data_IF_719015243140
#
_entry.id   IF_719015243140
#
_cell.length_a   1.000
_cell.length_b   1.000
_cell.length_c   1.000
_cell.angle_alpha   90.00
_cell.angle_beta   90.00
_cell.angle_gamma   90.00
#
_symmetry.space_group_name_H-M   'P 1'
#
loop_
_entity.id
_entity.type
_entity.pdbx_description
1 polymer ?
#
# COMPACT_ATOMS: atom_id res chain seq x y z
N UNK A 1 -13.59 34.16 -1.11
CA UNK A 1 -12.88 35.28 -1.55
C UNK A 1 -11.68 35.12 -0.57
N UNK A 2 -10.67 34.88 -0.99
CA UNK A 2 -9.33 34.26 -0.42
C UNK A 2 -8.29 33.55 -1.19
N UNK A 3 -8.01 33.58 -2.08
CA UNK A 3 -6.77 32.69 -2.38
C UNK A 3 -5.36 33.37 -1.91
N UNK A 4 -4.68 33.07 -1.32
CA UNK A 4 -3.23 32.89 -0.96
C UNK A 4 -2.35 32.70 -1.44
N UNK A 5 -2.23 34.22 -2.78
CA UNK A 5 -1.10 33.99 -3.30
C UNK A 5 0.07 33.92 -2.90
N UNK A 6 0.50 32.41 -2.65
CA UNK A 6 1.86 32.24 -2.51
C UNK A 6 2.82 33.09 -3.76
N UNK A 7 3.68 34.50 -3.31
CA UNK A 7 4.53 35.09 -4.22
C UNK A 7 5.60 34.37 -4.77
N UNK A 8 5.98 34.55 -5.99
CA UNK A 8 7.30 34.65 -6.23
C UNK A 8 8.37 34.53 -5.34
N UNK A 9 8.97 35.62 -4.63
CA UNK A 9 9.72 35.87 -3.91
C UNK A 9 9.98 34.82 -2.91
N UNK A 10 8.53 33.95 -2.19
CA UNK A 10 9.17 33.28 -1.03
C UNK A 10 9.18 31.85 -1.60
N UNK A 11 9.49 31.40 -2.89
CA UNK A 11 9.39 30.72 -3.72
C UNK A 11 10.93 30.49 -3.94
N UNK A 12 11.22 31.40 -4.60
CA UNK A 12 12.89 31.52 -4.43
C UNK A 12 13.96 31.12 -3.32
N UNK A 13 13.55 31.92 -2.08
CA UNK A 13 14.21 31.52 -1.10
C UNK A 13 14.40 29.97 -0.19
N UNK A 14 13.20 29.22 -0.04
CA UNK A 14 12.98 27.99 -0.27
C UNK A 14 14.15 27.03 -0.85
N UNK A 15 14.02 27.00 -2.01
CA UNK A 15 15.21 26.50 -2.81
C UNK A 15 16.61 27.03 -2.49
N UNK A 16 17.09 28.05 -2.20
CA UNK A 16 18.59 28.57 -1.83
C UNK A 16 18.70 28.54 -0.73
N UNK A 17 17.41 28.19 0.34
CA UNK A 17 17.91 27.70 1.66
C UNK A 17 18.29 26.23 1.87
N UNK A 18 17.67 25.11 1.91
CA UNK A 18 18.13 23.67 1.39
C UNK A 18 19.24 23.22 0.49
N UNK A 19 19.36 24.03 -0.61
CA UNK A 19 21.01 23.82 -1.50
C UNK A 19 22.34 24.55 -0.73
N UNK A 20 22.13 25.86 0.78
CA UNK A 20 23.13 25.51 1.83
C UNK A 20 22.97 24.92 2.75
N UNK A 21 21.84 24.18 3.14
CA UNK A 21 21.59 23.54 4.18
C UNK A 21 22.41 21.87 4.35
N UNK A 22 23.41 21.88 3.68
CA UNK A 22 23.96 20.41 3.35
C UNK A 22 24.13 20.17 4.76
N UNK A 23 23.49 18.70 4.76
CA UNK A 23 23.93 17.67 6.23
C UNK A 23 24.93 16.94 6.24
N UNK A 24 25.85 17.34 8.12
CA UNK A 24 26.64 16.27 7.95
C UNK A 24 26.99 14.83 7.90
N UNK A 25 27.52 14.17 6.69
CA UNK A 25 27.39 13.05 6.56
C UNK A 25 27.45 12.03 7.29
N UNK A 26 27.74 12.12 8.64
CA UNK A 26 27.78 11.28 9.47
C UNK A 26 26.53 11.17 10.26
N UNK A 27 25.45 12.09 10.10
CA UNK A 27 23.99 11.59 10.65
C UNK A 27 23.24 10.13 10.30
N UNK A 28 22.38 10.14 11.18
CA UNK A 28 21.80 9.04 11.20
C UNK A 28 20.29 8.67 10.64
N UNK A 29 19.76 10.17 11.06
CA UNK A 29 17.91 10.13 11.08
C UNK A 29 18.54 11.79 10.26
N UNK A 30 17.64 11.43 8.88
CA UNK A 30 17.14 12.73 8.21
C UNK A 30 15.90 12.84 8.31
N UNK A 31 14.94 14.18 8.41
CA UNK A 31 13.54 14.64 8.32
C UNK A 31 13.61 15.88 7.38
N UNK A 32 13.32 15.97 6.57
CA UNK A 32 12.34 17.09 5.52
C UNK A 32 11.20 17.44 5.43
N UNK A 33 10.76 18.59 6.20
CA UNK A 33 9.36 18.88 6.17
C UNK A 33 9.10 20.27 4.97
N UNK A 34 8.06 20.27 4.21
CA UNK A 34 7.37 21.21 3.95
C UNK A 34 8.60 21.35 2.92
N UNK A 35 8.85 20.34 1.92
CA UNK A 35 9.54 20.42 0.47
C UNK A 35 9.10 21.12 -0.74
N UNK A 36 8.90 22.24 -0.97
CA UNK A 36 8.02 23.11 -2.10
C UNK A 36 9.05 23.56 -3.39
N UNK A 37 10.07 22.71 -3.18
CA UNK A 37 11.10 23.19 -4.65
C UNK A 37 10.24 22.09 -5.46
N UNK A 38 11.18 22.89 -6.80
CA UNK A 38 11.09 21.63 -8.13
C UNK A 38 12.11 20.81 -8.33
N UNK A 39 13.12 21.51 -8.30
CA UNK A 39 14.56 20.51 -8.27
C UNK A 39 15.19 20.01 -7.15
N UNK A 40 16.27 19.27 -7.00
CA UNK A 40 16.89 18.33 -5.70
C UNK A 40 17.86 19.71 -5.48
N UNK A 41 18.70 19.77 -4.43
CA UNK A 41 19.81 20.34 -4.18
C UNK A 41 20.71 19.52 -4.57
N UNK A 42 21.85 20.34 -4.66
CA UNK A 42 23.14 18.73 -5.17
C UNK A 42 23.49 18.02 -4.07
N UNK A 43 23.31 17.98 -2.76
CA UNK A 43 23.85 17.01 -1.94
C UNK A 43 22.29 16.24 -2.15
N UNK A 44 21.48 16.23 -2.36
CA UNK A 44 20.31 14.91 -2.50
C UNK A 44 20.62 14.73 -3.52
N UNK A 45 21.46 14.66 -4.94
CA UNK A 45 21.81 14.25 -5.45
C UNK A 45 22.79 13.19 -5.24
N UNK A 46 23.37 13.10 -4.43
CA UNK A 46 24.83 12.74 -4.20
C UNK A 46 24.30 11.71 -2.66
N UNK A 47 23.33 11.11 -2.36
CA UNK A 47 23.28 10.47 -1.32
C UNK A 47 24.01 9.67 -0.91
N UNK A 48 24.93 9.02 -1.63
CA UNK A 48 25.62 8.06 -1.44
C UNK A 48 26.98 8.75 -0.06
N UNK A 49 26.53 9.86 -0.23
CA UNK A 49 27.80 10.71 0.90
C UNK A 49 27.82 10.49 2.26
N UNK A 50 25.84 10.29 2.52
CA UNK A 50 25.65 9.79 4.01
C UNK A 50 25.99 8.62 4.40
N UNK A 51 27.41 8.22 4.32
CA UNK A 51 27.30 6.60 4.90
C UNK A 51 26.66 6.21 6.22
N UNK A 52 26.50 6.93 6.95
CA UNK A 52 25.85 6.62 8.48
C UNK A 52 24.14 7.08 8.62
N UNK A 53 23.43 7.27 7.69
CA UNK A 53 22.61 7.65 7.53
C UNK A 53 21.28 6.26 7.48
N UNK A 54 20.39 6.28 8.47
CA UNK A 54 19.94 4.73 8.79
C UNK A 54 18.19 5.05 8.87
N UNK A 55 17.72 6.14 8.85
CA UNK A 55 16.22 6.70 8.84
C UNK A 55 16.40 8.07 7.86
N UNK A 56 15.72 8.54 7.03
CA UNK A 56 15.09 9.52 6.27
C UNK A 56 13.41 9.26 5.76
N UNK A 57 12.92 10.56 5.95
CA UNK A 57 11.87 10.97 5.74
C UNK A 57 11.29 12.27 5.20
N UNK A 58 10.65 12.21 4.15
CA UNK A 58 9.93 13.06 3.32
C UNK A 58 8.68 13.71 3.52
N UNK A 59 8.20 14.57 3.54
CA UNK A 59 7.03 15.06 4.05
C UNK A 59 7.20 16.56 3.55
N UNK A 60 6.20 16.67 2.73
CA UNK A 60 5.03 17.67 2.19
C UNK A 60 5.95 17.71 0.56
N UNK A 61 6.49 16.69 -0.12
CA UNK A 61 7.58 17.26 -0.91
C UNK A 61 6.41 17.29 -2.43
N UNK A 62 5.94 18.48 -2.03
CA UNK A 62 4.78 18.73 -3.04
C UNK A 62 5.05 19.10 -4.48
N UNK A 63 6.09 19.30 -4.40
CA UNK A 63 6.28 20.36 -6.38
C UNK A 63 7.66 19.36 -6.67
N UNK A 64 8.50 18.75 -6.04
CA UNK A 64 9.44 17.69 -6.85
C UNK A 64 8.95 16.40 -7.47
N UNK A 65 9.89 16.16 -8.56
CA UNK A 65 9.06 15.57 -9.48
C UNK A 65 10.32 13.98 -8.63
N UNK A 66 11.11 14.14 -8.88
CA UNK A 66 12.04 13.15 -8.69
C UNK A 66 12.79 12.89 -7.04
N UNK A 67 12.85 11.40 -6.57
CA UNK A 67 13.23 11.22 -5.15
C UNK A 67 14.52 11.37 -5.17
N UNK A 68 15.14 11.57 -3.97
CA UNK A 68 16.99 11.60 -4.12
C UNK A 68 17.60 10.69 -4.58
N UNK A 69 18.58 11.09 -5.31
CA UNK A 69 19.21 9.99 -6.62
C UNK A 69 20.31 9.05 -5.26
N UNK A 70 20.69 7.96 -5.40
CA UNK A 70 21.82 6.81 -5.19
C UNK A 70 21.01 6.70 -3.73
N UNK A 71 19.94 6.73 -3.06
CA UNK A 71 19.22 6.19 -2.16
C UNK A 71 19.96 4.69 -1.83
N UNK A 72 19.63 4.11 -2.65
CA UNK A 72 19.70 2.38 -3.18
C UNK A 72 21.30 2.12 -2.34
N UNK A 73 22.33 3.25 -2.61
CA UNK A 73 23.63 3.18 -2.10
C UNK A 73 23.58 3.00 -0.53
N UNK A 74 22.80 3.42 0.20
CA UNK A 74 23.22 4.09 1.67
C UNK A 74 22.97 2.58 2.12
N UNK A 75 24.06 1.87 3.06
CA UNK A 75 24.67 1.12 3.31
C UNK A 75 23.92 0.49 4.84
N UNK A 76 23.61 1.61 5.51
CA UNK A 76 22.68 1.31 6.90
C UNK A 76 21.39 1.88 7.02
N UNK A 77 20.73 2.09 5.68
CA UNK A 77 19.08 3.07 5.64
C UNK A 77 18.43 1.97 6.01
N UNK A 78 18.02 1.78 6.99
CA UNK A 78 16.69 0.69 7.74
C UNK A 78 15.46 1.37 7.49
N UNK A 79 14.98 2.53 7.12
CA UNK A 79 13.68 3.35 7.20
C UNK A 79 13.71 4.81 6.16
N UNK A 80 12.87 4.32 5.19
CA UNK A 80 12.28 5.41 4.34
C UNK A 80 11.44 5.55 4.00
N UNK A 81 10.71 6.47 3.97
CA UNK A 81 9.45 7.16 3.99
C UNK A 81 9.52 8.33 3.34
N UNK A 82 8.45 8.26 2.34
CA UNK A 82 7.59 9.81 1.25
C UNK A 82 6.76 10.00 1.81
N UNK A 83 6.18 11.15 1.80
CA UNK A 83 4.70 11.50 2.52
C UNK A 83 4.16 12.84 1.73
N UNK A 84 3.03 12.73 0.99
CA UNK A 84 2.63 14.09 0.51
C UNK A 84 3.40 14.46 -1.02
N UNK A 85 3.76 13.46 -1.85
CA UNK A 85 4.69 13.46 -2.98
C UNK A 85 4.02 13.92 -3.92
N UNK A 86 2.78 14.39 -4.45
CA UNK A 86 1.88 14.25 -5.31
C UNK A 86 2.75 14.62 -6.68
N UNK A 87 3.55 15.10 -7.14
CA UNK A 87 4.23 15.72 -8.24
C UNK A 87 5.14 14.60 -9.02
N UNK A 88 5.87 13.07 -8.01
CA UNK A 88 6.22 12.33 -8.21
C UNK A 88 5.38 11.26 -9.28
N UNK A 89 5.47 11.35 -10.43
CA UNK A 89 4.87 10.25 -11.73
C UNK A 89 5.72 8.47 -11.52
N UNK A 90 7.05 8.83 -11.32
CA UNK A 90 7.59 7.36 -11.52
C UNK A 90 8.81 7.38 -10.32
N UNK A 91 8.69 6.16 -10.11
CA UNK A 91 10.12 5.59 -9.11
C UNK A 91 11.25 4.60 -10.40
N UNK A 92 11.87 5.07 -10.72
CA UNK A 92 12.82 4.50 -11.97
C UNK A 92 14.19 3.96 -10.90
N UNK A 93 14.93 3.67 -11.95
CA UNK A 93 15.88 3.06 -11.58
C UNK A 93 17.12 3.63 -10.51
N UNK A 94 17.14 5.30 -10.90
CA UNK A 94 17.52 6.06 -9.81
C UNK A 94 17.63 5.69 -8.41
N UNK A 95 16.79 5.60 -8.10
CA UNK A 95 16.34 5.34 -6.51
C UNK A 95 17.23 4.19 -6.45
N UNK A 96 17.07 2.80 -6.58
CA UNK A 96 17.97 1.63 -6.37
C UNK A 96 19.44 1.46 -6.98
N UNK A 97 19.84 2.20 -8.08
CA UNK A 97 21.42 1.66 -8.50
C UNK A 97 22.13 2.88 -8.76
N UNK A 98 23.39 2.91 -8.35
CA UNK A 98 24.71 3.51 -8.79
C UNK A 98 24.35 4.44 -10.00
N UNK A 99 24.28 6.37 -9.77
CA UNK A 99 24.50 6.94 -10.94
C UNK A 99 25.53 6.17 -11.47
N UNK A 100 25.73 5.62 -12.79
CA UNK A 100 26.89 5.38 -13.43
C UNK A 100 27.30 6.75 -14.27
N UNK A 101 28.29 7.57 -13.79
CA UNK A 101 28.43 8.79 -14.07
C UNK A 101 28.92 8.40 -15.50
N UNK A 102 28.59 9.23 -16.92
CA UNK A 102 28.93 9.08 -17.84
C UNK A 102 30.79 9.48 -17.99
N UNK A 103 31.60 9.43 -17.32
CA UNK A 103 32.56 9.44 -17.44
C UNK A 103 33.56 8.63 -18.20
N UNK A 104 32.64 8.29 -19.92
CA UNK A 104 33.99 7.92 -20.93
C UNK A 104 34.01 8.85 -21.58
N UNK A 105 34.77 9.75 -21.49
CA UNK A 105 35.22 11.30 -22.01
C UNK A 105 35.87 9.86 -22.57
N UNK A 106 36.46 9.70 -23.66
CA UNK A 106 36.98 8.86 -24.72
C UNK A 106 37.31 10.40 -25.71
N UNK A 107 38.31 10.90 -25.35
CA UNK A 107 39.15 11.38 -26.27
C UNK A 107 40.11 10.27 -27.62
N UNK A 108 39.64 10.21 -28.86
CA UNK A 108 40.32 10.04 -30.06
C UNK A 108 39.45 10.90 -30.90
N UNK A 109 40.20 11.56 -31.99
CA UNK A 109 39.15 11.87 -33.12
C UNK A 109 39.54 10.85 -34.39
N UNK A 110 38.86 10.67 -34.93
CA UNK A 110 39.16 10.23 -36.38
C UNK A 110 37.52 9.99 -37.35
N UNK A 111 37.77 10.72 -38.11
CA UNK A 111 36.56 10.59 -39.36
C UNK A 111 35.75 9.41 -39.72
N UNK A 112 34.35 9.13 -40.26
CA UNK A 112 34.22 8.12 -40.90
C UNK A 112 32.49 8.24 -40.88
N UNK A 113 31.81 8.00 -41.97
CA UNK A 113 30.90 8.06 -42.40
C UNK A 113 29.92 6.63 -42.68
N UNK A 114 29.72 6.33 -42.15
CA UNK A 114 28.17 5.07 -43.27
C UNK A 114 27.40 4.41 -42.06
N UNK A 115 26.09 4.22 -42.58
CA UNK A 115 25.50 2.92 -42.21
C UNK A 115 24.62 2.92 -40.91
N UNK A 116 23.05 3.01 -41.61
CA UNK A 116 21.78 2.53 -41.03
C UNK A 116 22.04 1.15 -40.16
N UNK A 117 21.78 1.11 -38.95
CA UNK A 117 21.02 -0.23 -38.40
C UNK A 117 20.92 -0.47 -37.01
N UNK A 118 19.54 -0.64 -36.73
CA UNK A 118 19.31 -1.41 -35.14
C UNK A 118 20.06 -2.01 -34.44
N UNK A 119 20.57 -0.55 -33.21
CA UNK A 119 21.03 -1.66 -32.00
C UNK A 119 20.09 -1.75 -30.96
N UNK A 120 19.15 -2.93 -31.00
CA UNK A 120 18.95 -3.51 -29.44
C UNK A 120 20.35 -2.83 -28.33
N UNK A 121 18.94 -2.38 -27.29
CA UNK A 121 19.66 -1.98 -26.35
C UNK A 121 20.39 -3.03 -25.28
N UNK A 122 21.54 -3.36 -25.66
CA UNK A 122 22.16 -4.50 -24.80
C UNK A 122 22.60 -4.33 -23.48
N UNK A 123 22.22 -5.33 -22.92
CA UNK A 123 22.17 -5.78 -21.22
C UNK A 123 23.25 -4.57 -20.49
N UNK A 124 22.45 -3.96 -19.47
CA UNK A 124 22.92 -3.30 -18.62
C UNK A 124 23.62 -4.25 -17.79
N UNK A 125 24.96 -3.80 -18.04
CA UNK A 125 26.09 -4.67 -17.31
C UNK A 125 26.63 -3.43 -16.08
N UNK A 126 26.50 -3.83 -14.67
CA UNK A 126 27.16 -3.11 -13.96
C UNK A 126 28.47 -3.09 -13.45
N UNK A 127 29.45 -2.18 -13.66
CA UNK A 127 31.04 -2.76 -13.59
C UNK A 127 31.06 -1.92 -11.67
N UNK A 128 31.84 -2.85 -11.24
CA UNK A 128 32.26 -3.07 -9.77
C UNK A 128 31.35 -3.40 -8.50
N UNK A 129 31.54 -4.50 -8.46
CA UNK A 129 30.95 -5.11 -7.24
C UNK A 129 29.42 -5.25 -7.15
N UNK A 130 28.85 -6.25 -6.88
CA UNK A 130 27.29 -6.36 -6.71
C UNK A 130 26.87 -6.58 -4.96
N UNK A 131 26.42 -5.00 -4.89
CA UNK A 131 26.30 -4.75 -3.93
C UNK A 131 25.18 -4.08 -3.92
N UNK A 132 24.10 -5.23 -3.48
CA UNK A 132 22.62 -5.36 -3.44
C UNK A 132 22.70 -3.64 -2.71
N UNK A 133 21.43 -3.46 -3.66
CA UNK A 133 20.75 -2.23 -3.09
C UNK A 133 19.63 -1.74 -2.20
N UNK A 134 19.71 -1.39 -0.95
CA UNK A 134 19.55 -1.07 0.23
C UNK A 134 19.43 -2.25 0.97
N UNK A 135 20.87 -2.47 1.20
CA UNK A 135 21.04 -3.98 1.97
C UNK A 135 20.64 -3.89 3.24
N UNK A 136 20.16 -3.36 3.96
CA UNK A 136 19.68 -2.98 5.42
C UNK A 136 18.27 -2.06 5.33
N UNK A 137 17.78 -1.75 4.25
CA UNK A 137 16.20 -1.31 4.48
C UNK A 137 15.31 -2.23 4.90
N UNK A 138 14.69 -2.12 6.09
CA UNK A 138 13.50 -2.88 7.02
C UNK A 138 11.91 -2.21 6.58
N UNK A 139 11.96 -1.23 6.24
CA UNK A 139 10.55 -0.35 6.99
C UNK A 139 10.28 0.76 4.76
N UNK A 140 9.68 0.68 4.17
CA UNK A 140 9.79 1.47 2.88
C UNK A 140 8.09 2.23 3.03
N UNK A 141 7.67 3.20 2.93
CA UNK A 141 6.95 3.85 3.35
C UNK A 141 6.51 4.99 2.22
N UNK A 142 5.65 4.75 1.13
CA UNK A 142 5.05 5.86 0.18
C UNK A 142 3.68 6.29 0.39
N UNK A 143 3.43 7.02 0.73
CA UNK A 143 1.79 8.05 1.00
C UNK A 143 1.46 8.77 0.78
N UNK A 144 0.38 9.03 -0.23
CA UNK A 144 -0.12 10.43 -0.98
C UNK A 144 0.68 10.66 -1.82
N UNK A 145 1.02 10.11 -2.58
CA UNK A 145 1.92 9.99 -3.75
C UNK A 145 1.14 9.73 -4.88
N UNK A 146 -0.13 10.83 -5.02
CA UNK A 146 -0.86 10.63 -6.01
C UNK A 146 -0.64 10.97 -7.35
N UNK A 147 0.85 11.09 -8.30
CA UNK A 147 0.84 11.30 -9.37
C UNK A 147 1.91 10.08 -9.68
N UNK A 148 1.80 8.98 -8.59
CA UNK A 148 3.04 7.71 -9.19
C UNK A 148 1.92 6.72 -9.64
N UNK A 149 2.26 6.27 -10.80
CA UNK A 149 1.66 5.38 -11.75
C UNK A 149 2.72 4.09 -11.75
N UNK A 150 4.33 4.41 -12.29
CA UNK A 150 4.98 3.19 -12.22
C UNK A 150 6.27 2.89 -11.10
N UNK A 151 6.41 2.18 -10.73
CA UNK A 151 7.18 2.02 -10.16
C UNK A 151 8.48 1.06 -10.55
N UNK A 152 9.94 0.78 -11.12
CA UNK A 152 10.55 0.58 -11.55
C UNK A 152 11.08 -0.18 -10.68
N UNK A 153 11.50 -1.56 -11.06
CA UNK A 153 12.35 -2.52 -10.26
C UNK A 153 12.16 -4.01 -10.68
N UNK A 154 13.04 -4.63 -11.71
CA UNK A 154 13.35 -5.93 -12.13
C UNK A 154 13.48 -6.61 -11.35
N UNK A 155 13.43 -8.30 -11.71
CA UNK A 155 13.48 -9.33 -11.37
C UNK A 155 15.58 -9.13 -11.13
N UNK A 156 15.97 -8.56 -12.32
CA UNK A 156 17.56 -8.99 -11.98
C UNK A 156 18.42 -7.58 -11.34
N UNK A 157 17.71 -7.09 -10.62
CA UNK A 157 18.47 -6.08 -9.98
C UNK A 157 18.29 -6.44 -8.66
N UNK A 158 19.26 -7.05 -7.78
CA UNK A 158 19.10 -6.89 -6.02
C UNK A 158 18.89 -6.16 -5.27
N UNK A 159 17.82 -5.93 -4.20
CA UNK A 159 17.74 -5.05 -3.90
C UNK A 159 16.72 -5.14 -2.34
N UNK A 160 16.95 -4.49 -1.69
CA UNK A 160 16.17 -4.47 -0.49
C UNK A 160 15.58 -6.50 -0.15
N UNK A 161 16.90 -6.64 0.27
CA UNK A 161 16.73 -8.62 0.65
C UNK A 161 15.88 -8.43 2.73
N UNK A 162 16.15 -7.31 3.29
CA UNK A 162 16.07 -7.49 4.50
C UNK A 162 14.72 -6.82 4.82
N UNK A 163 14.00 -6.48 3.34
CA UNK A 163 12.23 -5.84 3.58
C UNK A 163 11.02 -6.31 4.31
N UNK A 164 11.29 -6.17 5.70
CA UNK A 164 9.70 -6.76 6.10
C UNK A 164 8.82 -6.07 6.19
N UNK A 165 8.44 -4.52 6.12
CA UNK A 165 7.42 -4.07 5.92
C UNK A 165 7.47 -3.06 4.54
N UNK A 166 6.11 -3.26 3.88
CA UNK A 166 6.22 -2.16 2.64
C UNK A 166 4.86 -1.23 2.77
N UNK A 167 4.63 -0.03 3.01
CA UNK A 167 3.04 0.13 2.84
C UNK A 167 2.84 1.35 1.79
N UNK A 168 2.13 1.20 0.98
CA UNK A 168 2.00 2.12 -0.22
C UNK A 168 0.21 2.78 -0.13
N UNK A 169 0.26 4.16 0.06
CA UNK A 169 -0.93 4.65 0.08
C UNK A 169 -1.52 5.62 -1.04
N UNK A 170 -2.53 6.15 -1.37
CA UNK A 170 -2.94 7.32 -1.91
C UNK A 170 -2.06 7.11 -3.37
N UNK A 171 -2.24 6.29 -4.68
CA UNK A 171 -1.00 6.46 -5.59
C UNK A 171 -2.37 5.63 -6.68
N UNK A 172 -1.85 5.79 -7.83
CA UNK A 172 -2.04 5.47 -9.03
C UNK A 172 -1.48 4.65 -9.75
N UNK A 173 -0.46 3.18 -9.04
CA UNK A 173 0.37 2.57 -9.30
C UNK A 173 -0.74 2.03 -10.62
N UNK A 174 -0.22 1.10 -11.40
CA UNK A 174 -0.80 -0.05 -12.45
C UNK A 174 -0.15 -1.19 -12.00
N UNK A 175 1.23 -1.65 -11.32
CA UNK A 175 1.22 -2.91 -10.96
C UNK A 175 2.57 -3.12 -9.92
N UNK A 176 2.39 -3.84 -9.01
CA UNK A 176 3.81 -3.47 -8.25
C UNK A 176 4.66 -4.54 -9.15
N UNK A 177 5.82 -3.83 -8.61
CA UNK A 177 7.50 -4.29 -9.39
C UNK A 177 7.58 -5.98 -9.39
N UNK A 178 8.03 -6.40 -10.40
CA UNK A 178 8.82 -7.93 -10.07
C UNK A 178 9.85 -7.94 -9.50
N UNK A 179 10.31 -7.03 -9.10
CA UNK A 179 12.22 -7.62 -8.31
C UNK A 179 11.21 -7.50 -7.02
N UNK A 180 10.10 -7.05 -6.64
CA UNK A 180 9.70 -7.10 -5.00
C UNK A 180 9.20 -8.27 -4.70
N UNK A 181 8.99 -8.98 -5.81
CA UNK A 181 8.70 -11.06 -5.40
C UNK A 181 9.70 -11.51 -5.60
N UNK A 182 10.46 -11.13 -6.20
CA UNK A 182 12.20 -11.98 -6.61
C UNK A 182 12.65 -11.85 -5.20
N UNK A 183 13.14 -10.55 -4.98
CA UNK A 183 14.12 -9.84 -3.96
C UNK A 183 13.67 -9.58 -2.71
N UNK A 184 12.75 -9.47 -2.55
CA UNK A 184 11.98 -8.98 -1.08
C UNK A 184 11.55 -10.57 -0.23
N UNK A 185 12.45 -11.36 -0.17
CA UNK A 185 12.46 -12.18 0.55
C UNK A 185 11.96 -12.54 2.17
N UNK A 186 11.77 -11.09 2.62
CA UNK A 186 11.64 -11.13 3.99
C UNK A 186 10.59 -10.08 4.17
N UNK A 187 10.13 -9.88 3.20
CA UNK A 187 8.34 -8.94 3.40
C UNK A 187 7.99 -9.47 3.79
N UNK A 188 7.07 -8.92 4.95
CA UNK A 188 6.13 -10.02 5.89
C UNK A 188 4.92 -9.16 5.62
N UNK A 189 4.72 -7.81 6.01
CA UNK A 189 4.01 -7.10 6.22
C UNK A 189 3.11 -6.30 4.92
N UNK A 190 2.11 -6.15 4.08
CA UNK A 190 2.14 -5.55 2.96
C UNK A 190 0.82 -4.71 2.95
N UNK A 191 0.97 -3.22 3.51
CA UNK A 191 -0.66 -2.55 3.11
C UNK A 191 -0.73 -1.97 1.76
N UNK A 192 -1.88 -1.80 1.14
CA UNK A 192 -2.27 -1.01 -0.16
C UNK A 192 -3.48 -0.95 0.12
N UNK A 193 -3.70 1.40 0.03
CA UNK A 193 -4.75 1.59 0.57
C UNK A 193 -4.92 2.75 -0.46
N UNK A 194 -6.23 2.58 -0.74
CA UNK A 194 -5.99 3.14 -1.48
C UNK A 194 -5.25 3.50 -2.75
N UNK A 195 -5.15 2.60 -3.51
CA UNK A 195 -4.76 2.18 -4.91
C UNK A 195 -5.48 2.34 -5.84
N UNK A 196 -5.59 3.18 -6.86
CA UNK A 196 -6.51 3.34 -7.41
C UNK A 196 -6.74 2.82 -8.60
N UNK A 197 -5.43 1.91 -9.37
CA UNK A 197 -5.22 1.51 -10.72
C UNK A 197 -4.82 0.38 -10.52
N UNK A 198 -4.67 -0.14 -9.33
CA UNK A 198 -4.24 -1.65 -9.36
C UNK A 198 -4.76 -2.50 -9.43
N UNK A 199 -5.04 -3.51 -10.27
CA UNK A 199 -6.03 -4.55 -10.66
C UNK A 199 -5.97 -5.83 -10.24
N UNK A 200 -4.36 -6.19 -9.63
CA UNK A 200 -4.21 -7.41 -8.97
C UNK A 200 -2.99 -7.31 -7.90
N UNK A 201 -2.78 -8.25 -7.06
CA UNK A 201 -2.01 -8.44 -6.45
C UNK A 201 -1.81 -9.92 -6.79
N UNK A 202 -0.27 -9.94 -6.86
CA UNK A 202 0.03 -11.33 -7.47
C UNK A 202 1.60 -11.93 -7.24
N UNK A 203 1.81 -13.42 -6.99
CA UNK A 203 3.34 -13.87 -6.98
C UNK A 203 3.93 -13.17 -5.80
N UNK A 204 3.92 -13.02 -4.91
CA UNK A 204 4.34 -12.64 -3.45
C UNK A 204 4.77 -13.53 -2.47
N UNK A 205 5.66 -14.36 -2.65
CA UNK A 205 5.94 -15.63 -1.65
C UNK A 205 6.53 -15.60 -0.18
N UNK A 206 6.86 -14.06 -0.06
CA UNK A 206 7.29 -13.90 1.50
C UNK A 206 6.03 -13.08 2.55
N UNK A 207 5.15 -12.25 1.87
CA UNK A 207 4.10 -11.59 2.71
C UNK A 207 3.36 -12.83 3.37
N UNK A 208 3.30 -12.46 4.71
CA UNK A 208 2.75 -13.10 5.52
C UNK A 208 0.68 -12.39 6.10
N UNK A 209 0.99 -11.08 6.06
CA UNK A 209 -0.03 -10.36 6.34
C UNK A 209 -0.39 -9.26 5.32
N UNK A 210 -1.60 -8.86 5.06
CA UNK A 210 -2.06 -7.98 3.67
C UNK A 210 -3.52 -6.90 4.13
N UNK A 211 -3.15 -6.46 3.69
CA UNK A 211 -4.27 -4.96 4.06
C UNK A 211 -3.92 -4.21 3.15
N UNK A 212 -5.18 -5.15 1.98
CA UNK A 212 -5.83 -4.14 0.59
C UNK A 212 -7.04 -3.71 1.08
N UNK A 213 -6.81 -2.58 1.60
CA UNK A 213 -8.21 -1.11 1.96
C UNK A 213 -8.33 -0.36 0.67
N UNK A 214 -9.65 -0.02 0.95
CA UNK A 214 -9.99 1.14 0.06
C UNK A 214 -9.68 1.18 -1.73
N UNK A 215 -9.48 0.10 -2.05
CA UNK A 215 -9.08 -0.38 -3.38
C UNK A 215 -9.86 -0.34 -4.76
N UNK A 216 -10.69 0.37 -5.39
CA UNK A 216 -11.83 0.34 -5.98
C UNK A 216 -11.50 -1.13 -6.93
N UNK A 217 -10.39 -1.47 -7.42
CA UNK A 217 -10.42 -2.22 -8.94
C UNK A 217 -10.13 -3.12 -9.03
N UNK A 218 -8.97 -3.47 -7.60
CA UNK A 218 -8.07 -5.03 -7.59
C UNK A 218 -9.30 -5.83 -7.62
N UNK A 219 -8.89 -6.86 -8.65
CA UNK A 219 -9.88 -7.88 -8.94
C UNK A 219 -9.29 -9.24 -8.34
N UNK A 220 -8.35 -9.34 -8.66
CA UNK A 220 -7.49 -10.55 -7.79
C UNK A 220 -6.25 -9.95 -7.13
N UNK A 221 -6.53 -11.45 -6.11
CA UNK A 221 -5.26 -11.47 -5.15
C UNK A 221 -4.73 -12.87 -5.40
N UNK A 222 -3.74 -13.36 -5.55
CA UNK A 222 -3.38 -14.69 -6.25
C UNK A 222 -1.76 -15.01 -5.87
N UNK A 223 -1.83 -16.32 -5.79
CA UNK A 223 -0.08 -17.21 -5.92
C UNK A 223 0.55 -16.20 -4.75
N UNK A 224 0.50 -16.32 -3.69
CA UNK A 224 1.29 -15.96 -2.15
C UNK A 224 1.08 -17.05 -1.09
N UNK A 225 1.90 -17.47 -1.46
CA UNK A 225 2.16 -19.10 -0.59
C UNK A 225 2.38 -19.00 0.94
N UNK A 226 2.65 -17.68 1.32
CA UNK A 226 2.86 -17.94 2.53
C UNK A 226 1.90 -16.58 3.36
N UNK A 227 0.79 -16.82 2.93
CA UNK A 227 0.11 -15.70 3.13
C UNK A 227 -0.80 -16.80 4.71
N UNK A 228 -1.06 -16.18 5.47
CA UNK A 228 -1.74 -16.29 6.56
C UNK A 228 -2.90 -15.76 6.97
N UNK A 229 -2.39 -14.76 6.89
CA UNK A 229 -3.85 -13.48 7.00
C UNK A 229 -3.97 -12.47 6.67
N UNK A 230 -4.81 -12.16 5.79
CA UNK A 230 -5.45 -11.01 4.88
C UNK A 230 -6.73 -10.09 5.68
N UNK A 231 -7.00 -9.10 5.48
CA UNK A 231 -8.05 -8.18 6.29
C UNK A 231 -8.58 -7.13 4.93
N UNK A 232 -9.21 -7.45 4.49
CA UNK A 232 -10.40 -6.89 3.18
C UNK A 232 -10.66 -5.94 3.75
N UNK A 233 -10.80 -4.09 3.22
CA UNK A 233 -11.82 -3.31 3.39
C UNK A 233 -12.17 -2.64 2.25
N UNK A 234 -13.19 -2.62 1.40
CA UNK A 234 -13.92 -1.58 0.83
C UNK A 234 -13.09 -1.92 -0.39
N UNK A 235 -12.74 -3.44 -0.83
CA UNK A 235 -12.44 -3.23 -1.98
C UNK A 235 -13.23 -4.30 -3.20
N UNK A 236 -14.57 -3.66 -3.74
CA UNK A 236 -15.76 -3.97 -4.57
C UNK A 236 -15.78 -4.91 -5.84
N UNK A 237 -14.69 -4.36 -6.10
CA UNK A 237 -14.13 -5.32 -7.32
C UNK A 237 -13.74 -6.70 -7.79
N UNK A 238 -13.13 -7.20 -5.78
CA UNK A 238 -12.59 -8.51 -5.86
C UNK A 238 -13.92 -9.33 -5.98
N UNK A 239 -12.67 -9.83 -6.94
CA UNK A 239 -13.80 -11.63 -7.15
C UNK A 239 -12.94 -13.06 -6.69
N UNK A 240 -11.87 -12.78 -6.85
CA UNK A 240 -10.45 -14.30 -6.78
C UNK A 240 -9.56 -13.96 -5.85
N UNK A 241 -9.71 -15.18 -4.97
CA UNK A 241 -8.34 -15.39 -4.05
C UNK A 241 -8.30 -16.43 -4.17
N UNK A 242 -7.10 -16.98 -4.57
CA UNK A 242 -6.54 -18.12 -5.15
C UNK A 242 -5.22 -18.54 -4.96
N UNK A 243 -4.48 -19.79 -4.83
CA UNK A 243 -3.10 -19.82 -4.54
C UNK A 243 -2.64 -19.43 -3.64
N UNK A 244 -3.76 -19.44 -2.26
CA UNK A 244 -3.63 -18.88 -1.17
C UNK A 244 -3.41 -20.31 0.21
N UNK A 245 -2.50 -21.40 -0.08
CA UNK A 245 -2.79 -22.32 0.58
C UNK A 245 -2.29 -22.07 2.34
N UNK A 246 -1.66 -21.59 2.90
CA UNK A 246 -1.20 -21.04 4.37
C UNK A 246 -2.57 -20.18 4.93
N UNK A 247 -3.78 -19.53 4.13
CA UNK A 247 -4.18 -18.86 4.57
C UNK A 247 -5.59 -19.09 5.79
N UNK A 248 -5.04 -18.91 6.73
CA UNK A 248 -5.84 -19.26 7.74
C UNK A 248 -7.14 -17.94 8.24
N UNK A 249 -6.81 -16.81 8.05
CA UNK A 249 -7.50 -15.75 8.71
C UNK A 249 -7.42 -14.48 7.75
N UNK A 250 -9.12 -14.36 8.02
CA UNK A 250 -9.78 -13.42 6.75
C UNK A 250 -10.63 -12.06 7.75
N UNK A 251 -10.43 -11.01 7.57
CA UNK A 251 -10.89 -9.69 7.55
C UNK A 251 -11.71 -9.08 6.54
N UNK A 252 -13.17 -8.98 7.05
CA UNK A 252 -13.74 -8.41 5.63
C UNK A 252 -14.50 -7.10 6.50
N UNK A 253 -14.67 -6.26 6.07
CA UNK A 253 -15.18 -4.92 5.77
C UNK A 253 -15.69 -3.95 5.34
N UNK A 254 -16.77 -4.20 4.76
CA UNK A 254 -17.77 -3.23 3.76
C UNK A 254 -19.58 -3.01 3.72
N UNK A 255 -19.03 -1.77 4.67
CA UNK A 255 -20.47 -0.92 4.63
C UNK A 255 -21.21 -0.67 4.16
N UNK A 256 -20.73 -0.89 2.63
CA UNK A 256 -21.77 -0.77 0.93
C UNK A 256 -22.34 -1.65 0.54
N UNK A 257 -21.28 -2.94 0.74
CA UNK A 257 -21.92 -3.99 0.23
C UNK A 257 -23.38 -4.87 0.77
N UNK A 258 -24.32 -5.15 -0.30
CA UNK A 258 -25.43 -5.83 -0.36
C UNK A 258 -25.09 -7.46 0.09
N UNK A 259 -24.09 -7.75 -0.51
CA UNK A 259 -23.89 -9.24 0.07
C UNK A 259 -22.62 -9.54 0.04
N UNK A 260 -22.04 -10.55 0.97
CA UNK A 260 -20.70 -11.33 0.83
C UNK A 260 -20.54 -12.08 -0.45
N UNK A 261 -19.00 -11.82 -0.56
CA UNK A 261 -18.20 -12.08 -1.73
C UNK A 261 -18.22 -13.48 -1.82
N UNK A 262 -18.36 -13.84 -3.42
CA UNK A 262 -18.27 -15.18 -3.85
C UNK A 262 -17.50 -16.08 -2.78
N UNK A 263 -15.91 -15.36 -3.27
CA UNK A 263 -14.72 -16.06 -3.04
C UNK A 263 -14.91 -16.71 -1.71
N UNK A 264 -15.31 -15.95 -0.72
CA UNK A 264 -15.67 -16.79 0.53
C UNK A 264 -16.01 -18.17 0.98
N UNK A 265 -16.75 -18.37 -0.53
CA UNK A 265 -17.29 -19.94 0.11
C UNK A 265 -16.36 -20.89 -0.43
N UNK A 266 -15.08 -20.55 -1.61
CA UNK A 266 -14.37 -21.42 -1.83
C UNK A 266 -13.20 -21.12 -0.99
N UNK A 267 -12.64 -20.01 -0.29
CA UNK A 267 -11.77 -20.08 0.60
C UNK A 267 -11.99 -20.90 2.31
N UNK A 268 -11.19 -21.68 2.40
CA UNK A 268 -10.63 -22.30 3.43
C UNK A 268 -10.04 -21.53 4.91
N UNK A 269 -10.85 -21.04 5.22
CA UNK A 269 -10.35 -20.38 6.53
C UNK A 269 -10.88 -20.92 8.17
N UNK A 270 -9.44 -20.72 8.74
CA UNK A 270 -9.94 -21.12 10.76
C UNK A 270 -11.05 -20.46 11.24
N UNK A 271 -10.89 -18.68 10.77
CA UNK A 271 -10.95 -17.77 11.48
C UNK A 271 -11.57 -16.51 10.59
N UNK A 272 -12.66 -15.67 10.83
CA UNK A 272 -13.37 -14.98 9.61
C UNK A 272 -13.49 -14.08 10.77
N UNK A 273 -13.79 -13.05 10.36
CA UNK A 273 -14.47 -11.65 11.32
C UNK A 273 -14.69 -10.47 9.56
N UNK A 274 -16.22 -10.56 10.22
CA UNK A 274 -16.94 -9.92 9.16
C UNK A 274 -17.51 -8.06 10.06
N UNK A 275 -17.31 -7.15 9.44
CA UNK A 275 -18.03 -6.18 9.34
C UNK A 275 -18.76 -5.46 8.65
N UNK A 276 -20.10 -5.42 8.41
CA UNK A 276 -21.28 -5.21 8.05
C UNK A 276 -22.25 -4.34 7.84
N UNK A 277 -22.94 -4.05 6.89
CA UNK A 277 -24.28 -3.26 6.98
C UNK A 277 -24.70 -3.82 7.79
N UNK A 278 -26.33 -3.19 8.67
CA UNK A 278 -26.94 -4.16 9.44
C UNK A 278 -27.82 -5.13 8.89
N UNK A 279 -28.26 -4.57 7.65
CA UNK A 279 -28.91 -5.31 6.51
C UNK A 279 -28.63 -6.61 6.26
N UNK A 280 -27.24 -6.62 5.93
CA UNK A 280 -25.95 -7.85 5.22
C UNK A 280 -26.18 -8.75 6.56
N UNK A 281 -26.28 -8.29 7.76
CA UNK A 281 -25.82 -9.20 9.29
C UNK A 281 -27.30 -9.46 9.72
N UNK A 282 -28.42 -9.06 9.19
CA UNK A 282 -29.32 -9.70 9.07
C UNK A 282 -29.76 -10.96 8.22
N UNK A 283 -29.13 -10.88 6.80
CA UNK A 283 -29.32 -11.95 6.43
C UNK A 283 -28.37 -13.08 6.71
N UNK A 284 -27.15 -12.46 7.12
CA UNK A 284 -26.41 -13.78 7.68
C UNK A 284 -26.80 -14.61 9.26
N UNK A 285 -27.62 -13.78 10.01
CA UNK A 285 -28.03 -13.59 10.88
C UNK A 285 -29.07 -15.30 10.86
N UNK A 286 -30.25 -15.32 10.01
CA UNK A 286 -31.06 -15.76 9.63
C UNK A 286 -30.59 -17.25 9.28
N UNK A 287 -29.33 -18.19 8.96
CA UNK A 287 -28.86 -19.00 8.64
C UNK A 287 -29.22 -19.84 7.74
N UNK A 288 -29.54 -19.25 6.38
CA UNK A 288 -30.17 -19.89 5.46
C UNK A 288 -28.73 -20.78 4.47
N UNK A 289 -29.04 -21.66 4.29
CA UNK A 289 -27.39 -21.98 3.56
C UNK A 289 -27.71 -21.58 1.79
N UNK A 290 -29.08 -21.18 1.46
CA UNK A 290 -29.18 -21.12 0.05
C UNK A 290 -28.78 -19.32 -0.34
N UNK A 291 -28.71 -18.33 1.17
CA UNK A 291 -28.29 -17.32 1.18
C UNK A 291 -26.73 -16.87 1.62
N UNK A 292 -26.75 -15.78 2.39
CA UNK A 292 -25.18 -15.42 2.64
C UNK A 292 -24.86 -16.29 4.25
N UNK A 293 -25.62 -17.12 4.45
CA UNK A 293 -24.72 -18.21 5.62
C UNK A 293 -24.04 -19.52 4.84
N UNK A 294 -24.83 -19.71 3.63
CA UNK A 294 -24.05 -20.85 3.02
C UNK A 294 -22.79 -20.11 1.97
N UNK A 295 -21.86 -19.18 1.88
CA UNK A 295 -20.77 -18.54 2.45
C UNK A 295 -19.94 -18.88 2.86
N UNK A 296 -20.28 -18.72 4.20
CA UNK A 296 -19.77 -19.08 5.02
C UNK A 296 -19.33 -19.97 6.35
N UNK A 297 -20.84 -20.54 6.30
CA UNK A 297 -20.46 -21.91 7.10
C UNK A 297 -19.33 -22.60 7.55
N UNK A 298 -18.56 -22.59 6.37
CA UNK A 298 -17.53 -23.88 6.85
C UNK A 298 -16.30 -23.29 7.64
N UNK A 299 -16.69 -22.20 8.02
CA UNK A 299 -15.64 -21.50 9.35
C UNK A 299 -15.35 -21.75 10.22
N UNK A 300 -14.30 -22.14 11.25
CA UNK A 300 -14.22 -22.88 12.11
C UNK A 300 -14.36 -21.65 13.62
N UNK A 301 -14.62 -20.54 13.13
CA UNK A 301 -14.72 -19.59 14.02
C UNK A 301 -14.82 -18.17 13.50
N UNK A 302 -16.36 -17.96 13.43
CA UNK A 302 -16.78 -16.56 13.15
C UNK A 302 -17.07 -15.38 14.25
N UNK A 303 -16.96 -14.13 13.63
CA UNK A 303 -16.96 -13.28 14.30
C UNK A 303 -17.83 -12.07 13.55
N UNK A 304 -19.24 -11.80 13.44
CA UNK A 304 -20.07 -10.58 12.60
C UNK A 304 -20.35 -9.87 13.68
N UNK A 305 -20.01 -8.60 12.54
CA UNK A 305 -20.78 -7.22 13.48
C UNK A 305 -21.55 -6.49 12.79
N UNK A 306 -22.70 -5.99 12.81
CA UNK A 306 -23.36 -5.03 12.42
C UNK A 306 -22.98 -3.98 12.75
N UNK A 307 -22.53 -3.01 11.63
CA UNK A 307 -22.30 -1.45 12.28
C UNK A 307 -23.28 -0.78 11.17
N UNK A 308 -23.02 0.66 11.80
CA UNK A 308 -23.64 1.75 10.66
C UNK A 308 -22.78 2.77 10.35
N UNK A 309 -21.61 2.35 11.42
CA UNK A 309 -20.39 3.44 10.82
C UNK A 309 -19.14 2.96 11.86
N UNK A 310 -18.02 2.99 11.01
CA UNK A 310 -16.52 2.93 11.97
C UNK A 310 -16.37 3.14 13.35
N UNK A 311 -17.26 4.18 13.60
CA UNK A 311 -17.12 4.34 15.74
C UNK A 311 -18.08 3.78 16.48
N UNK A 312 -19.23 2.75 15.54
CA UNK A 312 -20.10 2.14 16.27
C UNK A 312 -19.73 1.58 17.55
N UNK A 313 -20.61 1.23 18.41
CA UNK A 313 -20.47 0.91 19.79
C UNK A 313 -20.98 -0.75 19.06
N UNK A 314 -20.55 -2.04 19.21
CA UNK A 314 -20.80 -3.09 18.79
C UNK A 314 -21.92 -3.31 19.76
N UNK A 315 -23.45 -3.14 18.85
CA UNK A 315 -24.35 -3.81 20.07
C UNK A 315 -25.55 -5.18 18.78
N UNK A 316 -25.26 -5.17 18.06
CA UNK A 316 -25.19 -6.07 17.08
C UNK A 316 -23.93 -7.17 16.37
N UNK A 317 -24.18 -8.41 17.25
CA UNK A 317 -23.39 -9.21 17.03
C UNK A 317 -23.43 -11.28 16.67
N UNK A 318 -22.90 -11.33 15.72
CA UNK A 318 -22.97 -12.96 15.73
C UNK A 318 -21.19 -13.74 15.93
N UNK A 319 -21.38 -15.19 17.23
CA UNK A 319 -20.46 -15.75 17.52
C UNK A 319 -20.63 -16.93 17.03
N UNK A 320 -20.28 -17.70 16.08
CA UNK A 320 -20.07 -18.84 15.71
C UNK A 320 -18.58 -19.79 15.27
N UNK A 321 -19.05 -20.57 16.66
CA UNK A 321 -17.81 -21.81 16.36
C UNK A 321 -18.36 -23.48 15.61
N UNK A 322 -17.76 -23.59 14.74
CA UNK A 322 -18.38 -24.95 14.32
C UNK A 322 -17.93 -26.48 15.11
N UNK A 323 -16.78 -26.50 15.43
CA UNK A 323 -16.75 -27.62 16.60
C UNK A 323 -15.90 -27.18 17.53
N UNK A 324 -16.80 -27.49 18.65
CA UNK A 324 -18.11 -27.56 19.15
C UNK A 324 -19.25 -26.30 18.35
N UNK A 325 -19.85 -26.98 18.26
CA UNK A 325 -21.29 -26.00 17.17
C UNK A 325 -21.95 -25.06 18.56
N UNK A 326 -21.79 -23.81 18.19
CA UNK A 326 -21.62 -22.74 19.36
C UNK A 326 -22.95 -21.43 18.26
N UNK A 327 -23.73 -21.03 17.98
CA UNK A 327 -23.87 -19.58 17.65
C UNK A 327 -24.86 -18.86 18.79
N UNK A 328 -24.04 -17.55 18.49
CA UNK A 328 -24.74 -16.86 19.95
C UNK A 328 -24.60 -15.24 19.00
N UNK A 329 -26.10 -15.18 19.06
CA UNK A 329 -26.63 -14.12 17.93
C UNK A 329 -27.20 -12.61 18.96
N UNK A 330 -26.77 -11.62 18.63
CA UNK A 330 -27.62 -10.13 19.45
C UNK A 330 -27.87 -9.33 18.30
N UNK A 331 -29.17 -8.95 18.18
CA UNK A 331 -29.70 -8.19 17.03
C UNK A 331 -29.79 -6.62 17.70
N UNK A 332 -29.07 -6.33 18.66
CA UNK A 332 -29.15 -4.94 19.37
C UNK A 332 -30.44 -5.08 19.69
N UNK A 333 -30.90 -3.64 20.27
CA UNK A 333 -32.22 -3.29 20.70
C UNK A 333 -32.78 -2.99 19.46
N UNK A 334 -34.03 -2.81 19.33
CA UNK A 334 -35.17 -2.20 18.30
C UNK A 334 -35.13 -1.08 18.74
N UNK A 335 -35.08 -0.15 17.91
CA UNK A 335 -35.40 0.80 18.25
C UNK A 335 -37.00 1.31 16.91
N UNK A 336 -37.84 0.32 17.12
CA UNK A 336 -39.44 0.07 16.81
C UNK A 336 -40.15 0.27 18.16
N UNK A 337 -40.35 1.53 19.06
CA UNK A 337 -41.44 1.93 19.54
C UNK A 337 -42.63 2.12 18.78
N UNK A 338 -43.28 1.47 19.27
CA UNK A 338 -45.07 1.09 18.46
C UNK A 338 -45.36 2.47 19.12
N UNK A 339 -45.63 3.67 18.36
CA UNK A 339 -46.68 4.92 18.01
C UNK A 339 -48.01 3.77 18.12
N UNK A 340 -48.38 3.01 18.71
CA UNK A 340 -49.59 3.00 18.56
C UNK A 340 -50.43 3.75 20.14
N UNK A 341 -50.68 5.18 20.07
CA UNK A 341 -51.34 5.76 20.06
C UNK A 341 -52.70 5.17 20.18
N UNK A 342 -53.03 4.72 21.85
CA UNK A 342 -54.83 4.60 21.45
C UNK A 342 -55.18 5.82 22.15
N UNK A 343 -56.27 6.67 21.12
CA UNK A 343 -56.76 7.87 21.37
C UNK A 343 -58.04 7.09 21.74
N UNK A 344 -59.11 6.30 22.34
CA UNK A 344 -60.15 5.99 22.98
C UNK A 344 -60.78 7.86 23.65
N UNK A 345 -61.69 8.71 22.65
CA UNK A 345 -62.74 9.37 23.47
C UNK A 345 -63.22 9.01 25.06
N UNK A 346 -62.76 10.26 25.53
CA UNK A 346 -63.55 10.70 26.63
C UNK A 346 -63.18 12.28 26.87
N UNK A 347 -64.53 13.01 26.45
CA UNK A 347 -65.50 13.48 27.01
C UNK A 347 -65.45 15.04 28.47
N UNK A 348 -66.01 15.57 27.81
CA UNK A 348 -66.50 16.83 29.06
C UNK A 348 -66.27 17.87 29.14
N UNK A 349 -66.51 19.21 29.17
CA UNK A 349 -66.67 20.46 29.22
C UNK A 349 -65.88 21.49 28.77
#
# INVERSE_FOLDING_TARGET
MGRSKTTSAQRSTGENVLANLCPPTCIEKLEIKGYFARELPQWMRTMSAFGSLRRMVLEDYACCTQLPNGLGQLPFLDCFWIKRAPSVQCIGHEFLLPSLSDDYVGKDGTSGMTGSQNKRRQAHHIPGGAGVAFPKLVTLGFEGILGLTEWEWEQHIPAMPVLEMLRVHDCKLQCLPTGLAHHARQLRELRLINITHLVSIENLPSVVKLWPYNNPIIERISNNPSLQWIDISSCPALKELNGLPSLQSLGWWDLGAEALPQYLRETKLNKLHVDCSPSLFKLIALQDESSEWGKIKHVQQLKAYGKTSSEDKVDRHIYYTKEPYSFDVDLGKSTDSDEEEENELSEEE
#
